data_IF_983530870912
#
_entry.id   IF_983530870912
#
_cell.length_a   1.000
_cell.length_b   1.000
_cell.length_c   1.000
_cell.angle_alpha   90.00
_cell.angle_beta   90.00
_cell.angle_gamma   90.00
#
_symmetry.space_group_name_H-M   'P 1'
#
loop_
_entity.id
_entity.type
_entity.pdbx_description
1 polymer ?
#
# COMPACT_ATOMS: atom_id res chain seq x y z
N UNK A 1 39.39 9.96 -22.95
CA UNK A 1 39.10 10.11 -21.97
C UNK A 1 38.47 9.26 -20.86
N UNK A 2 39.36 8.68 -20.05
CA UNK A 2 39.04 7.51 -19.43
C UNK A 2 39.24 7.68 -17.96
N UNK A 3 38.51 8.71 -17.53
CA UNK A 3 38.31 9.15 -16.37
C UNK A 3 36.92 8.77 -15.39
N UNK A 4 36.38 8.46 -15.91
CA UNK A 4 34.89 7.57 -15.18
C UNK A 4 35.16 6.07 -15.00
N UNK A 5 35.28 5.86 -14.42
CA UNK A 5 35.78 3.80 -14.23
C UNK A 5 34.31 4.27 -12.90
N UNK A 6 33.85 2.83 -13.63
CA UNK A 6 32.09 2.20 -13.14
C UNK A 6 32.25 0.97 -12.43
N UNK A 7 33.12 1.55 -10.80
CA UNK A 7 33.28 0.52 -10.11
C UNK A 7 32.10 -0.22 -9.54
N UNK A 8 31.57 -1.35 -10.30
CA UNK A 8 29.94 -1.90 -9.56
C UNK A 8 31.11 -2.69 -8.20
N UNK A 9 31.12 -2.05 -7.30
CA UNK A 9 31.14 -3.15 -6.09
C UNK A 9 29.90 -3.28 -4.94
N UNK A 10 29.22 -4.30 -4.65
CA UNK A 10 28.36 -4.46 -4.07
C UNK A 10 28.21 -4.04 -2.46
N UNK A 11 29.86 -4.22 -1.85
CA UNK A 11 29.96 -3.98 -0.80
C UNK A 11 29.61 -2.22 -0.16
N UNK A 12 29.92 -1.63 -1.05
CA UNK A 12 29.91 0.01 -0.96
C UNK A 12 28.14 0.34 -0.82
N UNK A 13 26.88 -0.65 -1.28
CA UNK A 13 25.93 -0.52 -1.45
C UNK A 13 24.65 -0.79 -0.32
N UNK A 14 25.57 -0.65 0.74
CA UNK A 14 24.77 -1.90 2.54
C UNK A 14 24.03 0.11 2.55
N UNK A 15 23.51 0.99 2.52
CA UNK A 15 22.92 1.76 2.44
C UNK A 15 21.69 1.67 1.69
N UNK A 16 21.37 0.64 0.87
CA UNK A 16 19.94 0.19 0.41
C UNK A 16 19.26 -0.09 1.03
N UNK A 17 20.07 -1.24 2.07
CA UNK A 17 19.63 -2.04 3.17
C UNK A 17 18.03 -0.94 4.27
N UNK A 18 18.53 0.04 3.81
CA UNK A 18 17.76 1.44 4.47
C UNK A 18 16.04 0.91 3.61
N UNK A 19 16.13 1.57 2.53
CA UNK A 19 14.95 1.52 1.50
C UNK A 19 14.14 -0.27 1.30
N UNK A 20 15.24 -1.55 1.76
CA UNK A 20 14.78 -2.62 1.27
C UNK A 20 13.85 -3.04 2.56
N UNK A 21 14.49 -2.44 3.77
CA UNK A 21 13.56 -2.74 5.11
C UNK A 21 12.42 -1.85 5.63
N UNK A 22 12.53 -0.62 4.84
CA UNK A 22 11.18 -0.09 4.39
C UNK A 22 10.03 -0.78 3.92
N UNK A 23 10.22 -1.41 2.40
CA UNK A 23 9.43 -2.04 2.09
C UNK A 23 9.01 -3.42 2.10
N UNK A 24 9.87 -3.91 3.04
CA UNK A 24 9.72 -5.22 4.09
C UNK A 24 8.61 -4.81 4.93
N UNK A 25 7.52 -5.99 5.03
CA UNK A 25 6.43 -5.62 5.95
C UNK A 25 6.65 -7.74 6.74
N UNK A 26 5.41 -7.78 7.49
CA UNK A 26 5.24 -8.47 8.36
C UNK A 26 3.93 -9.51 7.91
N UNK A 27 2.97 -8.75 7.13
CA UNK A 27 2.22 -9.90 6.75
C UNK A 27 1.28 -9.09 5.43
N UNK A 28 0.37 -9.46 4.94
CA UNK A 28 -1.06 -9.00 3.83
C UNK A 28 -1.95 -9.37 4.06
N UNK A 29 -2.93 -8.62 4.27
CA UNK A 29 -4.06 -8.95 4.51
C UNK A 29 -4.88 -8.28 3.68
N UNK A 30 -6.17 -9.04 2.92
CA UNK A 30 -7.02 -8.92 2.17
C UNK A 30 -8.32 -7.94 2.99
N UNK A 31 -8.62 -6.70 2.47
CA UNK A 31 -9.98 -5.82 2.45
C UNK A 31 -9.61 -4.82 1.19
N UNK A 32 -11.10 -4.32 1.29
CA UNK A 32 -11.82 -3.49 0.64
C UNK A 32 -12.32 -2.17 1.20
N UNK A 33 -12.57 -1.66 0.51
CA UNK A 33 -13.36 0.02 0.74
C UNK A 33 -14.72 0.19 1.14
N UNK A 34 -15.51 0.33 1.54
CA UNK A 34 -16.53 0.26 2.39
C UNK A 34 -17.09 1.61 1.84
N UNK A 35 -16.95 2.39 0.65
CA UNK A 35 -17.31 3.86 -0.07
C UNK A 35 -18.76 3.65 -0.66
N UNK A 36 -19.41 4.77 -1.06
CA UNK A 36 -20.15 4.40 -1.72
C UNK A 36 -19.02 5.31 -3.50
N UNK A 37 -18.20 4.43 -3.84
CA UNK A 37 -17.47 5.00 -5.05
C UNK A 37 -18.14 4.03 -6.29
N UNK A 38 -18.59 3.27 -6.16
CA UNK A 38 -18.65 2.29 -7.09
C UNK A 38 -17.34 1.14 -7.85
N UNK A 39 -16.17 1.55 -6.98
CA UNK A 39 -15.02 0.83 -6.82
C UNK A 39 -15.28 -1.08 -6.58
N UNK A 40 -15.87 -1.31 -5.27
CA UNK A 40 -15.42 -2.75 -4.81
C UNK A 40 -14.31 -2.94 -5.25
N UNK A 41 -13.24 -2.24 -5.56
CA UNK A 41 -11.69 -2.65 -5.59
C UNK A 41 -10.99 -3.81 -4.52
N UNK A 42 -10.03 -4.46 -4.53
CA UNK A 42 -9.86 -5.58 -3.82
C UNK A 42 -8.16 -4.66 -3.26
N UNK A 43 -7.77 -4.70 -2.19
CA UNK A 43 -6.70 -3.75 -1.58
C UNK A 43 -5.58 -5.18 -0.80
N UNK A 44 -4.33 -5.07 -0.83
CA UNK A 44 -3.34 -5.23 -0.34
C UNK A 44 -2.88 -4.93 0.98
N UNK A 45 -3.41 -4.88 2.12
CA UNK A 45 -3.13 -4.08 3.46
C UNK A 45 -2.01 -4.60 4.02
N UNK A 46 -0.62 -4.11 3.94
CA UNK A 46 0.49 -4.26 4.40
C UNK A 46 0.41 -3.70 5.51
N UNK A 47 0.84 -4.62 6.47
CA UNK A 47 1.52 -4.66 8.21
C UNK A 47 2.53 -4.75 8.14
N UNK A 48 3.43 -4.21 9.08
CA UNK A 48 4.72 -3.67 9.71
C UNK A 48 4.98 -3.45 11.13
N UNK A 49 5.48 -4.25 12.23
CA UNK A 49 5.58 -3.63 13.20
C UNK A 49 4.08 -3.58 13.93
N UNK A 50 3.09 -4.33 13.80
CA UNK A 50 2.08 -4.68 13.90
C UNK A 50 1.10 -3.23 13.86
N UNK A 51 1.63 -2.66 12.92
CA UNK A 51 0.56 -1.66 12.63
C UNK A 51 0.35 -1.76 10.72
N UNK A 52 -0.74 -1.12 10.47
CA UNK A 52 -1.00 -0.96 9.19
C UNK A 52 -0.12 0.36 8.69
N UNK A 53 0.63 0.43 7.68
CA UNK A 53 1.54 0.49 6.80
C UNK A 53 1.22 1.69 5.89
N UNK A 54 0.71 0.84 4.96
CA UNK A 54 0.28 1.37 3.30
C UNK A 54 -0.54 -0.16 2.87
N UNK A 55 -1.62 0.34 2.16
CA UNK A 55 -2.20 -0.74 1.16
C UNK A 55 -1.65 -0.84 -0.81
N UNK A 56 -1.63 -1.70 -1.19
CA UNK A 56 -1.60 -1.70 -2.68
C UNK A 56 -2.62 -2.54 -3.34
N UNK A 57 -3.13 -1.91 -4.54
CA UNK A 57 -4.39 -2.98 -5.42
C UNK A 57 -3.72 -4.44 -5.37
N UNK A 58 -4.54 -5.22 -5.15
CA UNK A 58 -4.76 -6.58 -5.67
C UNK A 58 -5.03 -7.05 -6.84
N UNK A 59 -4.05 -8.05 -7.11
CA UNK A 59 -4.06 -8.52 -8.66
C UNK A 59 -4.59 -9.45 -9.19
N UNK A 60 -5.81 -10.33 -8.19
CA UNK A 60 -5.47 -11.41 -8.64
C UNK A 60 -7.43 -11.74 -8.40
N UNK A 61 -8.02 -10.61 -8.96
CA UNK A 61 -9.67 -10.72 -10.27
C UNK A 61 -9.33 -12.45 -10.97
N UNK A 62 -10.38 -13.08 -10.81
CA UNK A 62 -10.58 -14.15 -12.04
C UNK A 62 -10.23 -13.40 -13.40
N UNK A 63 -9.72 -13.67 -14.47
CA UNK A 63 -9.96 -13.69 -15.92
C UNK A 63 -11.28 -13.78 -16.43
N UNK A 64 -11.84 -12.64 -17.12
CA UNK A 64 -12.91 -12.56 -17.61
C UNK A 64 -13.40 -13.70 -18.37
N UNK A 65 -12.91 -13.45 -20.09
CA UNK A 65 -13.21 -14.40 -20.95
C UNK A 65 -11.52 -14.15 -21.69
N UNK A 66 -11.12 -15.20 -22.80
CA UNK A 66 -10.70 -14.89 -23.93
C UNK A 66 -10.31 -14.12 -24.60
N UNK A 67 -9.36 -12.54 -24.59
CA UNK A 67 -9.46 -11.23 -25.14
C UNK A 67 -10.23 -10.38 -24.61
N UNK A 68 -10.50 -10.61 -23.57
CA UNK A 68 -10.93 -9.48 -22.61
C UNK A 68 -9.66 -8.99 -21.64
N UNK A 69 -9.75 -7.47 -21.39
CA UNK A 69 -8.21 -6.92 -20.93
C UNK A 69 -8.80 -7.72 -19.88
N UNK A 70 -8.09 -7.83 -18.30
CA UNK A 70 -7.89 -8.47 -16.86
C UNK A 70 -8.80 -6.70 -16.56
N UNK A 71 -9.30 -7.17 -15.39
CA UNK A 71 -9.79 -6.01 -14.34
C UNK A 71 -8.23 -5.16 -13.20
N UNK A 72 -7.48 -5.43 -13.45
CA UNK A 72 -6.20 -5.24 -12.33
C UNK A 72 -5.89 -4.15 -13.05
N UNK A 73 -5.76 -2.93 -12.43
CA UNK A 73 -5.33 -2.85 -10.64
C UNK A 73 -6.43 -2.48 -10.11
N UNK A 74 -7.23 -1.74 -11.29
CA UNK A 74 -8.49 -0.90 -9.84
C UNK A 74 -8.08 0.39 -9.53
N UNK A 75 -8.47 0.57 -8.38
CA UNK A 75 -8.42 1.55 -7.35
C UNK A 75 -8.08 2.88 -7.57
N UNK A 76 -8.10 3.74 -6.74
CA UNK A 76 -8.06 5.14 -7.07
C UNK A 76 -7.26 5.90 -6.09
N UNK A 77 -6.87 6.98 -6.07
CA UNK A 77 -6.14 8.34 -5.50
C UNK A 77 -6.61 7.71 -3.77
N UNK A 78 -8.09 7.71 -3.79
CA UNK A 78 -8.64 8.10 -2.34
C UNK A 78 -8.84 6.91 -1.82
N UNK A 79 -8.70 5.10 -2.25
CA UNK A 79 -8.43 4.50 -1.71
C UNK A 79 -6.59 4.34 -1.71
N UNK A 80 -5.88 4.57 -2.37
CA UNK A 80 -4.33 4.58 -2.29
C UNK A 80 -3.88 5.40 -0.28
N UNK A 81 -4.68 6.13 -0.14
CA UNK A 81 -4.69 6.64 1.27
C UNK A 81 -5.69 6.67 2.33
N UNK A 82 -6.09 5.49 2.46
CA UNK A 82 -7.44 5.40 3.43
C UNK A 82 -6.11 4.55 4.68
N UNK A 83 -5.25 4.12 5.22
CA UNK A 83 -4.86 3.68 5.65
C UNK A 83 -4.30 5.06 6.61
N UNK A 84 -4.17 6.29 6.32
CA UNK A 84 -3.90 7.62 6.93
C UNK A 84 -4.88 7.36 8.12
N UNK A 85 -6.27 7.26 7.65
CA UNK A 85 -7.26 7.26 8.82
C UNK A 85 -7.31 6.49 9.87
N UNK A 86 -6.51 5.35 10.28
CA UNK A 86 -6.23 4.39 11.22
C UNK A 86 -5.63 5.22 12.44
N UNK A 87 -4.48 6.15 12.17
CA UNK A 87 -3.80 6.77 13.13
C UNK A 87 -4.10 8.25 13.05
N UNK A 88 -4.54 8.94 11.93
CA UNK A 88 -5.06 10.68 11.74
C UNK A 88 -5.50 11.21 12.49
N UNK A 89 -5.59 12.42 13.16
CA UNK A 89 -5.85 13.73 14.17
C UNK A 89 -7.42 13.55 13.67
N UNK A 90 -7.69 12.66 12.62
CA UNK A 90 -9.84 12.98 12.59
C UNK A 90 -10.15 11.09 12.93
N UNK A 91 -9.12 10.45 13.70
CA UNK A 91 -9.56 9.16 14.17
C UNK A 91 -10.66 9.32 15.23
N UNK A 92 -11.93 8.86 15.29
CA UNK A 92 -12.96 8.73 16.59
C UNK A 92 -12.08 7.63 17.20
N UNK A 93 -11.76 8.14 18.79
CA UNK A 93 -11.34 7.14 19.44
C UNK A 93 -12.42 7.00 20.50
N UNK A 94 -13.28 7.47 21.06
CA UNK A 94 -14.32 6.90 21.93
C UNK A 94 -15.87 7.75 21.60
N UNK A 95 -16.85 7.22 22.08
CA UNK A 95 -17.99 8.29 21.99
C UNK A 95 -17.96 9.15 22.45
N UNK A 96 -18.42 9.87 21.60
CA UNK A 96 -18.77 11.88 22.15
C UNK A 96 -20.25 12.49 22.21
N UNK A 97 -20.02 13.32 23.23
CA UNK A 97 -21.55 13.56 22.99
C UNK A 97 -21.63 15.45 22.96
N UNK A 98 -22.36 16.10 22.39
CA UNK A 98 -22.26 17.44 22.75
C UNK A 98 -22.78 18.02 24.22
N UNK A 99 -22.07 18.74 24.72
CA UNK A 99 -21.47 19.69 25.62
C UNK A 99 -22.72 21.16 25.65
N UNK A 100 -23.37 21.06 26.41
CA UNK A 100 -24.82 22.08 27.16
C UNK A 100 -24.13 23.50 27.09
#
# INVERSE_FOLDING_TARGET
>A
MPWIRDEADPRLRSWEEFYRNRWQYDKVVRSTHGVNCTGGCTWQIHVKDGIVTWEMQGLDYPALESGLPPYETRGCQRGISFSWYLYSPLRVKYPYMRGA
#
